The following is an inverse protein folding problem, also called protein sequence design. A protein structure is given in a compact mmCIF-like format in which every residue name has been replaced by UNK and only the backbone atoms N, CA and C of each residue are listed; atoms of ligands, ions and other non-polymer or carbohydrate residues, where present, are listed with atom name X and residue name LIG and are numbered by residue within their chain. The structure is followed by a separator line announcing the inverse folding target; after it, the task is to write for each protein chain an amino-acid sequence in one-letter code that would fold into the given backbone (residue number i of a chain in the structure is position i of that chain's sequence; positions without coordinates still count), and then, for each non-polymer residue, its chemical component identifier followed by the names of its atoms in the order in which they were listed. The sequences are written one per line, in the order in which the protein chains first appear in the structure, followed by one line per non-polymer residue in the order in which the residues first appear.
data_IF_278168400147
#
_entry.id   IF_278168400147
#
_cell.length_a   1.000
_cell.length_b   1.000
_cell.length_c   1.000
_cell.angle_alpha   90.00
_cell.angle_beta   90.00
_cell.angle_gamma   90.00
#
_symmetry.space_group_name_H-M   'P 1'
#
loop_
_entity.id
_entity.type
_entity.pdbx_description
1 polymer ?
#
# COMPACT_ATOMS: atom_id res chain seq x y z
N UNK A 1 -1.10 11.07 9.54
CA UNK A 1 -0.22 10.76 9.14
C UNK A 1 0.46 11.00 7.77
N UNK A 2 1.57 11.03 6.91
CA UNK A 2 1.12 11.59 5.26
C UNK A 2 1.18 10.11 4.87
N UNK A 3 0.17 10.34 3.87
CA UNK A 3 -0.07 9.31 3.05
C UNK A 3 0.40 8.79 1.84
N UNK A 4 0.61 7.15 1.29
CA UNK A 4 1.55 7.46 0.18
C UNK A 4 0.61 6.19 -0.48
N UNK A 5 0.64 6.05 -2.00
CA UNK A 5 0.48 4.99 -2.70
C UNK A 5 1.03 3.91 -3.04
N UNK A 6 0.75 2.99 -2.91
CA UNK A 6 2.12 2.09 -3.10
C UNK A 6 1.64 1.15 -4.66
N UNK A 7 2.31 1.31 -5.61
CA UNK A 7 2.52 0.19 -6.63
C UNK A 7 2.88 -1.35 -6.22
N UNK A 8 2.65 -2.41 -6.83
CA UNK A 8 3.07 -3.50 -6.61
C UNK A 8 2.57 -4.45 -7.81
N UNK A 9 4.04 -4.97 -9.13
CA UNK A 9 3.49 -6.10 -9.78
C UNK A 9 3.66 -7.14 -9.10
N UNK A 10 2.82 -7.84 -9.32
CA UNK A 10 2.66 -8.95 -8.45
C UNK A 10 2.44 -10.61 -10.02
N UNK A 11 3.65 -10.76 -10.19
CA UNK A 11 3.43 -11.55 -11.57
C UNK A 11 3.09 -13.08 -11.46
N UNK A 12 3.20 -13.32 -10.02
CA UNK A 12 2.52 -15.02 -10.60
C UNK A 12 0.67 -14.63 -9.48
N UNK A 13 0.72 -13.35 -9.60
CA UNK A 13 -1.12 -13.21 -9.11
C UNK A 13 -1.05 -12.80 -8.20
N UNK A 14 -2.11 -12.19 -7.24
CA UNK A 14 -2.55 -11.99 -5.67
C UNK A 14 -2.46 -13.48 -4.93
N UNK A 15 -3.18 -14.48 -5.65
CA UNK A 15 -3.10 -15.84 -4.60
C UNK A 15 -1.55 -16.26 -4.23
N UNK A 16 -1.07 -16.57 -5.28
CA UNK A 16 0.21 -16.88 -5.16
C UNK A 16 1.24 -15.58 -3.59
N UNK A 17 1.26 -14.53 -4.12
CA UNK A 17 1.69 -13.16 -3.47
C UNK A 17 1.04 -13.23 -1.74
N UNK A 18 0.03 -13.96 -1.63
CA UNK A 18 -0.75 -13.58 -0.22
C UNK A 18 -0.63 -15.31 0.48
N UNK A 19 0.05 -16.32 -0.52
CA UNK A 19 1.01 -17.63 0.49
C UNK A 19 2.20 -17.17 0.61
N UNK A 20 2.86 -16.16 -0.14
CA UNK A 20 4.50 -16.03 0.19
C UNK A 20 4.11 -15.03 1.12
N UNK A 21 3.78 -14.06 1.24
CA UNK A 21 3.59 -12.93 2.06
C UNK A 21 2.00 -12.85 3.09
N UNK A 22 2.14 -13.46 4.07
CA UNK A 22 0.69 -13.55 5.01
C UNK A 22 0.54 -12.16 5.14
N UNK A 23 -0.91 -12.00 5.21
CA UNK A 23 -0.84 -10.53 5.82
C UNK A 23 -0.79 -9.66 6.85
N UNK A 24 -0.74 -11.19 8.04
CA UNK A 24 -0.42 -10.89 9.10
C UNK A 24 0.71 -10.37 9.80
N UNK A 25 1.71 -11.20 9.33
CA UNK A 25 3.38 -10.64 8.92
C UNK A 25 3.31 -9.49 8.48
N UNK A 26 2.92 -9.04 7.65
CA UNK A 26 2.99 -8.02 6.83
C UNK A 26 2.87 -6.23 7.59
N UNK A 27 1.35 -6.88 8.07
CA UNK A 27 0.94 -5.72 9.58
C UNK A 27 2.03 -5.59 10.54
N UNK A 28 2.63 -6.67 10.86
CA UNK A 28 2.94 -6.95 12.11
C UNK A 28 4.44 -5.53 11.70
N UNK A 29 5.37 -6.10 10.84
CA UNK A 29 6.68 -5.57 10.07
C UNK A 29 5.90 -4.38 10.12
N UNK A 30 5.01 -3.94 9.44
CA UNK A 30 5.02 -2.33 9.76
C UNK A 30 4.26 -1.56 10.43
N UNK A 31 3.94 -2.23 11.47
CA UNK A 31 3.84 -1.68 12.66
C UNK A 31 5.18 -1.61 13.69
N UNK A 32 6.08 -2.49 13.61
CA UNK A 32 7.21 -1.87 14.02
C UNK A 32 8.14 -1.25 13.75
N UNK A 33 7.43 0.06 12.24
CA UNK A 33 8.41 0.77 11.74
C UNK A 33 7.38 1.72 11.67
N UNK A 34 6.42 1.61 12.37
CA UNK A 34 4.90 3.15 12.44
C UNK A 34 4.41 3.24 11.28
N UNK A 35 4.37 2.32 10.45
CA UNK A 35 4.10 1.78 9.16
C UNK A 35 2.60 1.66 9.30
N UNK A 36 1.47 1.80 9.22
CA UNK A 36 -0.14 1.19 8.64
C UNK A 36 -0.05 1.19 7.34
N UNK A 37 -0.91 -0.27 6.50
CA UNK A 37 -1.33 -0.61 5.59
C UNK A 37 -2.83 -0.10 5.83
N UNK A 38 -3.49 0.58 5.27
CA UNK A 38 -5.13 1.21 4.94
C UNK A 38 -6.07 -0.07 4.38
N UNK A 39 -5.66 0.18 3.14
CA UNK A 39 -6.79 -0.36 2.09
C UNK A 39 -5.51 -0.45 1.08
N UNK A 40 -6.05 -1.72 -0.07
CA UNK A 40 -5.21 -2.20 -1.07
C UNK A 40 -6.38 -2.36 -2.44
N UNK A 41 -6.24 -1.87 -3.57
CA UNK A 41 -7.18 -2.21 -4.53
C UNK A 41 -6.61 -3.39 -5.39
N UNK A 42 -6.72 -4.19 -6.38
CA UNK A 42 -5.78 -5.60 -7.16
C UNK A 42 -6.93 -4.76 -7.93
N UNK A 43 -6.16 -4.66 -9.23
CA UNK A 43 -6.83 -4.73 -10.82
C UNK A 43 -7.52 -6.10 -11.30
N UNK A 44 -8.13 -5.53 -12.49
CA UNK A 44 -9.33 -6.81 -12.59
C UNK A 44 -8.45 -8.05 -13.23
N UNK A 45 -6.95 -7.90 -13.42
CA UNK A 45 -6.04 -9.01 -13.84
C UNK A 45 -5.86 -10.08 -12.55
N UNK A 46 -5.71 -9.37 -11.38
CA UNK A 46 -4.94 -9.80 -10.23
C UNK A 46 -3.10 -9.62 -10.58
N UNK A 47 -2.69 -8.78 -10.96
CA UNK A 47 -1.54 -8.67 -11.39
C UNK A 47 -0.79 -7.01 -10.98
N UNK A 48 -1.72 -6.19 -10.63
CA UNK A 48 -0.91 -5.28 -9.99
C UNK A 48 -2.03 -4.67 -8.43
N UNK A 49 -1.40 -4.15 -7.70
CA UNK A 49 -1.79 -3.96 -6.54
C UNK A 49 -1.32 -2.23 -5.86
N UNK A 50 -2.16 -1.68 -5.72
CA UNK A 50 -2.36 -0.33 -5.01
C UNK A 50 -3.11 -0.38 -3.93
N UNK A 51 -1.47 0.06 -3.20
CA UNK A 51 -2.04 -0.28 -1.81
C UNK A 51 -1.54 1.34 -0.98
N UNK A 52 -2.69 1.53 0.12
CA UNK A 52 -2.92 2.54 0.89
C UNK A 52 -2.42 2.79 1.80
N UNK A 53 -0.90 3.49 2.81
CA UNK A 53 -0.50 3.23 3.35
C UNK A 53 -0.30 4.89 4.35
N UNK A 54 -0.39 4.78 5.55
CA UNK A 54 0.21 6.20 6.56
C UNK A 54 1.37 5.96 6.87
N UNK A 55 2.18 6.59 6.83
CA UNK A 55 3.68 6.69 7.14
C UNK A 55 4.55 7.65 7.55
N UNK A 56 5.35 7.76 8.49
CA UNK A 56 6.15 9.01 8.76
C UNK A 56 6.89 9.49 7.90
N UNK A 57 8.01 8.80 6.31
CA UNK A 57 8.74 8.86 5.56
C UNK A 57 8.43 7.81 4.95
N UNK A 58 8.02 8.20 3.18
CA UNK A 58 8.66 7.05 2.26
C UNK A 58 9.85 6.05 2.49
N UNK A 59 10.99 6.61 3.37
CA UNK A 59 11.73 5.55 3.48
C UNK A 59 11.50 4.14 4.82
N UNK A 60 10.33 4.71 5.51
CA UNK A 60 9.77 3.71 6.46
C UNK A 60 9.17 2.89 5.25
N UNK A 61 8.42 3.23 4.69
CA UNK A 61 7.94 2.21 3.65
C UNK A 61 9.03 1.28 3.06
N UNK A 62 9.78 1.83 2.71
CA UNK A 62 10.77 0.83 1.43
C UNK A 62 11.55 0.10 2.54
N UNK A 63 11.84 0.57 4.02
CA UNK A 63 12.36 -0.26 4.95
C UNK A 63 11.10 -1.81 5.30
N UNK A 64 10.43 -1.20 5.42
CA UNK A 64 8.71 -2.21 5.92
C UNK A 64 8.76 -3.38 4.84
N UNK A 65 8.63 -2.78 3.55
CA UNK A 65 8.71 -3.53 2.29
C UNK A 65 10.01 -4.55 2.00
N UNK A 66 11.18 -4.32 2.74
CA UNK A 66 12.56 -5.03 2.36
C UNK A 66 12.33 -5.71 3.79
N UNK A 67 11.66 -5.23 4.73
CA UNK A 67 11.86 -6.48 6.19
C UNK A 67 10.75 -7.96 5.94
N UNK A 68 9.43 -6.98 5.34
CA UNK A 68 8.37 -8.24 4.63
C UNK A 68 8.70 -9.19 3.33
N UNK A 69 10.21 -8.64 3.11
CA UNK A 69 10.02 -9.50 1.49
C UNK A 69 9.29 -8.83 0.12
N UNK A 70 8.41 -7.69 0.35
CA UNK A 70 7.60 -7.27 -0.04
C UNK A 70 8.50 -6.72 -1.97
N UNK A 71 8.31 -7.25 -2.78
CA UNK A 71 8.06 -5.67 -4.32
C UNK A 71 7.95 -4.51 -3.68
N UNK A 72 8.98 -3.61 -4.08
CA UNK A 72 8.14 -2.24 -4.37
C UNK A 72 8.85 -1.81 -5.53
N UNK A 73 7.40 -1.42 -6.35
CA UNK A 73 8.07 -0.83 -7.86
C UNK A 73 7.72 0.92 -7.06
N UNK A 74 6.56 1.65 -6.85
CA UNK A 74 6.25 2.75 -7.13
C UNK A 74 6.04 3.38 -5.77
N UNK A 75 6.37 4.76 -5.38
CA UNK A 75 5.93 5.47 -4.05
C UNK A 75 5.34 6.27 -4.68
N UNK A 76 4.35 6.89 -3.98
CA UNK A 76 3.68 8.18 -4.82
C UNK A 76 3.06 8.43 -3.10
N UNK A 77 3.29 10.28 -2.61
CA UNK A 77 2.56 10.83 -2.01
C UNK A 77 1.49 11.06 -2.60
N UNK A 78 0.20 10.98 -1.43
CA UNK A 78 -1.16 11.22 -2.24
C UNK A 78 -1.59 12.30 -0.71
N UNK A 79 -2.85 12.55 -1.08
CA UNK A 79 -3.60 13.61 -0.31
C UNK A 79 -5.34 12.95 -0.85
N UNK A 80 -6.10 12.88 -0.12
CA UNK A 80 -7.62 12.54 -0.16
C UNK A 80 -8.46 13.48 -0.77
N UNK A 81 -8.87 13.49 -2.12
CA UNK A 81 -9.92 14.41 -2.88
C UNK A 81 -11.64 13.86 -2.31
N UNK A 82 -12.09 14.24 -1.40
CA UNK A 82 -13.24 13.77 -1.68
C UNK A 82 -14.43 14.74 -2.16
N UNK A 83 -14.80 14.70 -3.66
CA UNK A 83 -15.39 15.50 -4.44
C UNK A 83 -16.71 15.53 -4.28
N UNK A 84 -17.54 14.41 -3.65
CA UNK A 84 -18.90 14.96 -3.20
C UNK A 84 -18.87 16.00 -1.31
N UNK A 85 -17.94 16.39 -0.78
CA UNK A 85 -17.33 16.96 -0.08
C UNK A 85 -17.58 18.61 -0.38
N UNK A 86 -17.29 18.86 -1.71
CA UNK A 86 -17.23 20.60 -2.16
C UNK A 86 -18.90 20.30 -2.82
N UNK A 87 -19.47 21.18 -1.95
CA UNK A 87 -21.14 22.36 -2.92
C UNK A 87 -20.74 22.08 -3.88
N UNK A 88 -21.73 21.42 -4.64
CA UNK A 88 -22.25 21.67 -5.91
C UNK A 88 -22.50 23.03 -6.33
N UNK A 89 -21.68 23.87 -7.17
CA UNK A 89 -21.91 25.07 -7.63
C UNK A 89 -23.35 25.73 -7.86
N UNK A 90 -24.04 26.88 -7.29
CA UNK A 90 -25.74 26.58 -7.85
C UNK A 90 -25.87 26.70 -9.06
#
# INVERSE_FOLDING_TARGET
MPRYLIERVLPEGLGAFLVEHPVSQIVLTNTELGVAWLYSYVDSGSTCLFCLYEAPTPEAIRKAARRAGLPITVIHRVTVLEPHAYPSAP
#
